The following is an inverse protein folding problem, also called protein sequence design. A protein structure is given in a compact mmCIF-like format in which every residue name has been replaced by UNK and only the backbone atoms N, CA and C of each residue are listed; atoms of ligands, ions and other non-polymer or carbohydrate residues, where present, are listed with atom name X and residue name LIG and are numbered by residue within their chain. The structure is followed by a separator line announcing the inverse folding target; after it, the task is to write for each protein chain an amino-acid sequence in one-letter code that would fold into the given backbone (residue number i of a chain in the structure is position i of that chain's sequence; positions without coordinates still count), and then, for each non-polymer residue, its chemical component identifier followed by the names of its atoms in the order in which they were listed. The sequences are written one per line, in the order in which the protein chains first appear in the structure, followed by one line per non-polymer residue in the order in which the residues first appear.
data_IF_593793320328
#
_entry.id   IF_593793320328
#
_cell.length_a   1.000
_cell.length_b   1.000
_cell.length_c   1.000
_cell.angle_alpha   90.00
_cell.angle_beta   90.00
_cell.angle_gamma   90.00
#
_symmetry.space_group_name_H-M   'P 1'
#
loop_
_entity.id
_entity.type
_entity.pdbx_description
1 polymer ?
#
# COMPACT_ATOMS: atom_id res chain seq x y z
N UNK A 1 23.90 4.29 22.00
CA UNK A 1 24.95 4.43 21.34
C UNK A 1 24.55 4.52 20.10
N UNK A 2 23.77 4.02 19.25
CA UNK A 2 23.66 4.53 17.97
C UNK A 2 23.49 5.77 17.67
N UNK A 3 22.23 6.59 18.84
CA UNK A 3 22.29 7.97 18.11
C UNK A 3 23.61 8.88 18.77
N UNK A 4 24.68 8.30 19.68
CA UNK A 4 25.99 9.15 19.51
C UNK A 4 26.77 9.11 18.29
N UNK A 5 26.44 7.87 17.74
CA UNK A 5 27.13 7.61 15.78
C UNK A 5 26.46 8.45 14.91
N UNK A 6 25.40 8.83 15.10
CA UNK A 6 24.78 9.28 14.15
C UNK A 6 24.29 10.71 14.44
N UNK A 7 24.37 11.10 15.37
CA UNK A 7 24.82 12.80 15.77
C UNK A 7 26.06 13.33 16.03
N UNK A 8 27.34 12.80 16.04
CA UNK A 8 28.12 12.85 16.69
C UNK A 8 28.41 13.51 17.88
N UNK A 9 27.48 13.44 18.81
CA UNK A 9 27.36 13.96 20.38
C UNK A 9 28.54 13.06 21.10
N UNK A 10 29.47 13.49 21.62
CA UNK A 10 30.93 12.81 22.29
C UNK A 10 31.35 11.92 21.65
N UNK A 11 31.26 11.55 20.38
CA UNK A 11 31.90 10.31 19.34
C UNK A 11 32.01 10.80 17.98
N UNK A 12 33.05 10.60 16.97
CA UNK A 12 32.34 11.02 15.73
C UNK A 12 31.54 10.45 15.24
N UNK A 13 31.24 11.52 14.39
CA UNK A 13 30.12 10.86 13.15
C UNK A 13 30.22 9.41 12.42
N UNK A 14 29.32 8.38 12.79
CA UNK A 14 29.92 7.43 11.96
C UNK A 14 28.57 6.72 11.73
N UNK A 15 27.91 7.10 10.45
CA UNK A 15 26.57 6.30 9.98
C UNK A 15 26.69 5.02 10.25
N UNK A 16 27.78 4.07 9.37
CA UNK A 16 28.11 3.05 9.47
C UNK A 16 28.23 2.02 10.67
N UNK A 17 28.59 2.56 11.75
CA UNK A 17 28.76 1.92 13.29
C UNK A 17 27.16 2.25 14.01
N UNK A 18 26.24 3.70 13.57
CA UNK A 18 25.40 3.63 14.14
C UNK A 18 24.07 2.68 13.05
N UNK A 19 24.56 2.27 12.16
CA UNK A 19 23.57 0.97 11.20
C UNK A 19 23.97 -0.58 12.15
N UNK A 20 25.02 -0.53 12.29
CA UNK A 20 25.27 -1.72 13.02
C UNK A 20 24.49 -1.91 14.33
N UNK A 21 24.80 -0.56 15.57
CA UNK A 21 24.47 -0.49 16.14
C UNK A 21 22.43 -0.89 16.29
N UNK A 22 21.83 -0.18 15.23
CA UNK A 22 20.73 -0.17 15.03
C UNK A 22 20.07 -1.58 14.85
N UNK A 23 20.82 -2.19 13.62
CA UNK A 23 20.55 -3.83 13.67
C UNK A 23 20.90 -4.40 15.07
N UNK A 24 21.61 -3.88 16.12
CA UNK A 24 21.64 -5.42 17.26
C UNK A 24 20.30 -4.77 18.01
N UNK A 25 19.55 -3.79 18.04
CA UNK A 25 18.22 -3.32 18.81
C UNK A 25 17.19 -3.43 18.00
N UNK A 26 17.08 -4.25 17.20
CA UNK A 26 15.86 -4.61 16.56
C UNK A 26 14.55 -4.99 17.00
N UNK A 27 14.71 -5.17 18.66
CA UNK A 27 13.35 -5.32 19.43
C UNK A 27 12.87 -3.74 19.68
N UNK A 28 13.51 -2.95 19.01
CA UNK A 28 12.91 -1.37 19.30
C UNK A 28 12.58 -0.83 18.44
N UNK A 29 11.12 -0.10 18.12
CA UNK A 29 10.69 0.39 17.40
C UNK A 29 11.30 1.83 16.80
N UNK A 30 12.01 2.09 17.39
CA UNK A 30 12.79 3.61 16.84
C UNK A 30 13.85 3.40 16.05
N UNK A 31 14.82 2.52 16.76
CA UNK A 31 15.67 1.44 16.09
C UNK A 31 15.74 1.58 14.84
N UNK A 32 14.28 0.27 14.63
CA UNK A 32 13.94 0.04 13.27
C UNK A 32 13.87 0.92 12.26
N UNK A 33 12.79 2.14 13.09
CA UNK A 33 12.77 3.49 11.90
C UNK A 33 13.91 4.24 11.14
N UNK A 34 15.07 4.15 12.65
CA UNK A 34 16.36 5.29 12.12
C UNK A 34 17.06 4.02 10.94
N UNK A 35 17.44 2.84 11.46
CA UNK A 35 18.17 1.94 10.51
C UNK A 35 16.46 2.06 8.88
N UNK A 36 15.63 2.21 8.49
CA UNK A 36 14.95 2.27 7.38
C UNK A 36 15.57 3.54 6.92
N UNK A 37 15.61 4.97 7.72
CA UNK A 37 16.08 5.95 7.27
C UNK A 37 17.42 6.20 6.70
N UNK A 38 18.64 5.34 7.09
CA UNK A 38 19.62 4.94 7.28
C UNK A 38 19.94 4.14 5.31
N UNK A 39 18.98 3.15 5.48
CA UNK A 39 18.66 2.21 3.85
C UNK A 39 18.37 3.26 2.91
N UNK A 40 17.33 3.98 3.02
CA UNK A 40 16.59 4.77 2.06
C UNK A 40 17.92 5.90 1.88
N UNK A 41 18.34 6.97 2.55
CA UNK A 41 19.34 7.92 2.59
C UNK A 41 20.46 7.22 1.78
N UNK A 42 20.88 5.91 2.17
CA UNK A 42 22.45 5.01 1.54
C UNK A 42 23.48 6.03 2.98
N UNK A 43 22.97 6.11 3.45
CA UNK A 43 24.09 6.89 4.88
C UNK A 43 24.71 5.56 5.64
N UNK A 44 25.72 5.32 5.53
CA UNK A 44 27.12 4.60 6.02
C UNK A 44 26.44 2.71 5.61
N UNK A 45 25.55 2.81 4.76
CA UNK A 45 24.72 1.08 4.30
C UNK A 45 24.74 1.78 3.33
N UNK A 46 24.45 0.56 2.30
CA UNK A 46 24.30 0.34 0.30
C UNK A 46 22.88 0.93 0.33
N UNK A 47 22.39 1.62 -0.50
CA UNK A 47 20.90 1.95 -0.50
C UNK A 47 19.81 0.93 -0.68
N UNK A 48 18.87 1.04 0.18
CA UNK A 48 18.04 -0.17 -0.66
C UNK A 48 16.91 -0.08 0.24
N UNK A 49 15.74 0.50 -0.88
CA UNK A 49 14.11 0.92 -0.32
C UNK A 49 13.50 -0.20 -0.26
N UNK A 50 13.44 -1.54 -0.38
CA UNK A 50 12.82 -2.80 -0.12
C UNK A 50 12.97 -3.05 1.31
N UNK A 51 14.37 -3.11 2.23
CA UNK A 51 14.61 -3.86 2.92
C UNK A 51 14.17 -2.28 3.97
N UNK A 52 14.46 -0.95 3.35
CA UNK A 52 14.48 0.02 4.38
C UNK A 52 12.61 -0.18 4.59
N UNK A 53 11.68 -0.63 3.82
CA UNK A 53 10.07 -0.71 3.55
C UNK A 53 9.62 -2.19 4.16
N UNK A 54 10.58 -3.10 4.58
CA UNK A 54 10.01 -4.21 5.63
C UNK A 54 10.50 -3.57 6.97
N UNK A 55 11.80 -3.06 7.15
CA UNK A 55 11.94 -2.33 8.25
C UNK A 55 11.04 -1.58 9.29
N UNK A 56 10.18 -0.88 8.32
CA UNK A 56 9.14 -0.16 8.63
C UNK A 56 7.74 -0.89 9.14
N UNK A 57 7.49 -1.97 8.44
CA UNK A 57 6.58 -2.90 8.43
C UNK A 57 6.58 -3.35 9.71
N UNK A 58 8.02 -3.91 9.97
CA UNK A 58 8.53 -4.46 11.55
C UNK A 58 8.13 -3.36 12.77
N UNK A 59 8.86 -2.07 12.08
CA UNK A 59 8.20 -0.81 13.32
C UNK A 59 7.09 -0.70 13.70
N UNK A 60 6.08 -1.20 12.43
CA UNK A 60 4.85 -0.47 13.05
C UNK A 60 4.04 -2.03 13.64
N UNK A 61 4.28 -2.93 13.57
CA UNK A 61 4.11 -4.35 14.50
C UNK A 61 4.21 -4.25 16.12
N UNK A 62 5.54 -4.12 15.85
CA UNK A 62 6.14 -3.90 17.34
C UNK A 62 5.69 -2.64 17.96
N UNK A 63 5.20 -1.49 17.24
CA UNK A 63 4.53 -0.42 17.50
C UNK A 63 3.11 -0.22 18.37
N UNK A 64 2.82 -1.55 18.43
CA UNK A 64 1.41 -1.50 18.97
C UNK A 64 0.74 -0.15 19.85
N UNK A 65 -0.32 0.16 19.76
CA UNK A 65 -0.66 1.13 20.31
C UNK A 65 -0.18 3.24 20.04
N UNK A 66 1.34 3.24 19.90
CA UNK A 66 1.55 4.34 19.12
C UNK A 66 0.91 4.56 17.33
N UNK A 67 -0.35 5.17 17.69
CA UNK A 67 -0.81 5.79 16.33
C UNK A 67 -0.18 6.67 15.65
N UNK A 68 0.27 7.58 16.38
CA UNK A 68 1.35 8.53 15.91
C UNK A 68 2.74 8.17 15.44
N UNK A 69 3.29 7.20 15.52
CA UNK A 69 4.24 6.49 15.17
C UNK A 69 3.77 5.87 13.74
N UNK A 70 2.91 4.85 13.80
CA UNK A 70 2.27 4.13 12.92
C UNK A 70 1.91 5.00 11.71
N UNK A 71 1.27 6.03 11.50
CA UNK A 71 0.67 6.98 11.11
C UNK A 71 1.89 7.90 9.59
N UNK A 72 3.36 7.84 10.87
CA UNK A 72 4.40 8.77 10.64
C UNK A 72 5.26 7.55 9.48
N UNK A 73 5.25 6.16 9.84
CA UNK A 73 5.08 5.08 9.41
C UNK A 73 5.40 4.89 8.06
N UNK A 74 3.49 4.76 8.34
CA UNK A 74 2.76 3.91 6.82
C UNK A 74 3.19 5.19 5.59
N UNK A 75 2.95 6.90 5.90
CA UNK A 75 3.91 7.53 4.98
C UNK A 75 4.96 7.79 4.37
N UNK A 76 5.84 7.24 5.39
CA UNK A 76 6.97 7.09 4.42
C UNK A 76 7.09 5.81 3.92
N UNK A 77 6.35 5.08 4.38
CA UNK A 77 6.66 3.51 3.22
C UNK A 77 5.93 4.03 2.04
N UNK A 78 4.80 4.47 2.29
CA UNK A 78 3.78 5.00 0.86
C UNK A 78 5.43 5.86 -0.12
N UNK A 79 5.18 6.60 0.56
CA UNK A 79 6.33 7.35 -0.06
C UNK A 79 7.65 6.70 -0.94
N UNK A 80 7.84 5.37 -0.19
CA UNK A 80 8.73 4.69 -0.93
C UNK A 80 8.09 4.15 -2.03
N UNK A 81 6.58 3.81 -2.05
CA UNK A 81 6.02 3.16 -2.98
C UNK A 81 5.36 1.96 -2.85
N UNK A 82 5.43 1.64 -1.39
CA UNK A 82 4.77 0.55 -1.25
C UNK A 82 3.13 0.56 -0.80
N UNK A 83 2.78 -0.22 -1.79
CA UNK A 83 1.39 0.09 -1.96
C UNK A 83 -0.05 0.06 -1.14
N UNK A 84 0.76 -1.20 -0.04
CA UNK A 84 -0.08 -1.74 0.91
C UNK A 84 0.27 -0.22 2.10
N UNK A 85 0.91 -0.23 2.30
CA UNK A 85 1.38 1.62 3.33
C UNK A 85 0.12 2.41 3.08
N UNK A 86 0.11 2.45 1.50
CA UNK A 86 -0.42 4.02 0.66
C UNK A 86 -2.31 3.36 1.25
N UNK A 87 -2.58 2.05 0.91
CA UNK A 87 -3.78 1.58 1.26
C UNK A 87 -4.22 1.78 3.03
N UNK A 88 -3.28 1.35 3.43
CA UNK A 88 -3.54 1.44 5.31
C UNK A 88 -3.47 2.97 5.47
N UNK A 89 -3.23 3.55 4.78
CA UNK A 89 -3.09 5.35 5.25
C UNK A 89 -4.49 5.77 4.89
N UNK A 90 -5.22 5.32 3.42
CA UNK A 90 -6.71 5.73 3.10
C UNK A 90 -7.63 4.90 4.42
N UNK A 91 -7.15 3.77 4.93
CA UNK A 91 -7.96 3.12 6.38
C UNK A 91 -7.78 4.44 7.56
N UNK A 92 -6.57 4.50 7.79
CA UNK A 92 -6.70 5.80 8.63
C UNK A 92 -7.24 7.14 8.77
N UNK A 93 -7.49 7.62 7.30
CA UNK A 93 -8.65 8.99 6.85
C UNK A 93 -9.52 8.53 7.14
N UNK A 94 -10.42 7.45 6.47
CA UNK A 94 -11.20 6.82 6.87
C UNK A 94 -12.33 6.85 8.29
N UNK A 95 -11.39 5.78 9.11
CA UNK A 95 -11.73 6.10 10.36
C UNK A 95 -11.60 7.18 11.36
N UNK A 96 -10.93 8.24 11.20
CA UNK A 96 -10.38 9.65 11.35
C UNK A 96 -9.68 9.22 12.41
N UNK A 97 -8.89 8.08 12.41
CA UNK A 97 -7.90 8.01 14.43
C UNK A 97 -6.29 8.49 14.18
N UNK A 98 -5.92 8.29 15.00
CA UNK A 98 -4.25 8.55 15.07
C UNK A 98 -3.86 9.86 14.77
N UNK A 99 -4.67 10.93 15.32
CA UNK A 99 -4.68 12.65 15.29
C UNK A 99 -4.68 12.74 13.67
N UNK A 100 -5.49 11.60 12.53
CA UNK A 100 -5.85 12.38 11.44
C UNK A 100 -7.30 12.89 11.43
N UNK A 101 -7.83 13.92 11.07
CA UNK A 101 -9.10 14.52 10.60
C UNK A 101 -9.93 13.38 9.66
N UNK A 102 -11.04 12.91 10.33
CA UNK A 102 -11.42 12.14 9.63
C UNK A 102 -11.91 12.43 8.27
N UNK A 103 -11.08 12.16 6.73
CA UNK A 103 -11.87 11.81 5.69
C UNK A 103 -11.67 11.55 4.52
N UNK A 104 -12.26 11.06 4.00
CA UNK A 104 -13.48 10.36 3.52
C UNK A 104 -12.76 10.82 1.83
N UNK A 105 -12.76 11.75 1.40
CA UNK A 105 -12.55 11.94 0.28
C UNK A 105 -10.66 11.67 0.07
N UNK A 106 -10.15 11.98 1.04
CA UNK A 106 -8.65 11.73 0.94
C UNK A 106 -8.53 10.41 1.35
N UNK A 107 -9.43 9.42 1.67
CA UNK A 107 -9.48 7.88 2.11
C UNK A 107 -9.69 7.38 0.81
N UNK A 108 -10.17 7.72 -0.33
CA UNK A 108 -10.70 7.08 -1.74
C UNK A 108 -9.50 7.55 -2.51
N UNK A 109 -8.67 8.75 -2.67
CA UNK A 109 -7.53 9.20 -2.99
C UNK A 109 -6.81 8.24 -3.02
N UNK A 110 -6.35 7.86 -1.74
CA UNK A 110 -5.57 7.15 -1.31
C UNK A 110 -5.81 5.75 -1.55
N UNK A 111 -6.83 5.45 -1.77
CA UNK A 111 -6.75 3.57 -2.16
C UNK A 111 -6.76 3.79 -3.50
N UNK A 112 -7.21 5.00 -4.13
CA UNK A 112 -6.69 5.08 -5.88
C UNK A 112 -5.59 4.64 -5.73
N UNK A 113 -4.41 5.31 -5.34
CA UNK A 113 -3.49 5.28 -5.50
C UNK A 113 -2.78 4.35 -5.41
N UNK A 114 -3.18 3.16 -4.66
CA UNK A 114 -2.43 2.46 -3.81
C UNK A 114 -3.58 0.92 -5.60
N UNK A 115 -4.61 1.09 -5.54
CA UNK A 115 -4.72 0.38 -6.83
C UNK A 115 -4.58 0.41 -7.89
N UNK A 116 -4.14 1.72 -8.23
CA UNK A 116 -2.77 1.87 -9.40
C UNK A 116 -1.68 1.61 -9.53
N UNK A 117 -1.00 0.83 -8.07
CA UNK A 117 -0.10 0.47 -8.05
C UNK A 117 0.01 -0.95 -7.87
N UNK A 118 -1.47 -1.85 -8.32
CA UNK A 118 -1.78 -2.97 -8.09
C UNK A 118 -2.17 -3.70 -6.75
N UNK A 119 -2.25 -3.10 -5.72
CA UNK A 119 -2.47 -3.43 -4.81
C UNK A 119 -4.16 -3.42 -4.92
N UNK A 120 -4.66 -5.03 -4.76
CA UNK A 120 -6.15 -5.89 -4.68
C UNK A 120 -7.19 -5.01 -4.02
N UNK A 121 -6.72 -5.34 -2.37
CA UNK A 121 -7.15 -4.81 -1.48
C UNK A 121 -7.62 -3.29 -1.74
N UNK A 122 -6.54 -2.20 -2.42
CA UNK A 122 -7.22 -1.20 -2.57
C UNK A 122 -8.48 -0.61 -3.63
N UNK A 123 -8.91 -1.65 -4.24
CA UNK A 123 -10.01 -1.75 -5.20
C UNK A 123 -11.23 -2.06 -4.24
N UNK A 124 -11.08 -3.32 -3.71
CA UNK A 124 -11.92 -3.88 -2.83
C UNK A 124 -12.33 -2.32 -1.59
N UNK A 125 -11.48 -1.73 -0.91
CA UNK A 125 -12.07 -0.85 0.06
C UNK A 125 -12.40 0.29 -1.07
N UNK A 126 -12.39 0.85 -2.31
CA UNK A 126 -13.14 1.93 -3.59
C UNK A 126 -14.05 1.29 -3.36
N UNK A 127 -14.62 -0.37 -3.41
CA UNK A 127 -15.88 -0.67 -3.94
C UNK A 127 -16.90 -0.03 -3.17
N UNK A 128 -16.52 -0.82 -1.56
CA UNK A 128 -17.09 -0.56 -0.31
C UNK A 128 -17.24 1.11 -0.18
N UNK A 129 -16.17 1.98 -0.21
CA UNK A 129 -16.67 3.52 -0.09
C UNK A 129 -18.18 3.79 -0.88
N UNK A 130 -17.98 3.97 -2.57
CA UNK A 130 -18.94 3.68 -3.45
C UNK A 130 -20.12 3.33 -3.02
N UNK A 131 -20.03 1.87 -2.55
CA UNK A 131 -21.32 0.77 -2.15
C UNK A 131 -22.32 1.95 -1.37
N UNK A 132 -21.78 2.08 0.29
CA UNK A 132 -22.10 2.64 1.30
C UNK A 132 -22.16 4.27 1.15
N UNK A 133 -21.61 5.11 0.19
CA UNK A 133 -22.03 6.23 -0.20
C UNK A 133 -21.10 7.26 1.09
N UNK A 134 -19.98 6.69 1.35
CA UNK A 134 -18.86 7.14 2.66
C UNK A 134 -18.04 8.04 2.07
N UNK A 135 -18.51 9.56 1.77
CA UNK A 135 -17.61 10.79 1.39
C UNK A 135 -17.52 10.99 -0.30
N UNK A 136 -18.16 10.14 -0.91
CA UNK A 136 -18.62 10.36 -2.23
C UNK A 136 -20.67 10.09 -2.39
N UNK A 137 -20.75 10.81 -3.43
CA UNK A 137 -22.03 10.55 -3.59
C UNK A 137 -22.35 9.00 -4.35
N UNK A 138 -23.15 8.37 -4.42
CA UNK A 138 -23.48 7.01 -4.00
C UNK A 138 -23.34 6.65 -5.95
N UNK A 139 -22.32 6.73 -6.75
CA UNK A 139 -21.92 6.12 -8.22
C UNK A 139 -21.76 5.35 -8.63
N UNK A 140 -22.36 3.71 -8.83
CA UNK A 140 -22.04 2.99 -9.53
C UNK A 140 -21.48 2.55 -10.43
N UNK A 141 -21.32 4.20 -11.14
CA UNK A 141 -20.42 4.19 -12.75
C UNK A 141 -19.07 3.76 -12.65
N UNK A 142 -18.80 4.72 -11.84
CA UNK A 142 -16.94 5.04 -11.60
C UNK A 142 -16.81 3.46 -10.61
N UNK A 143 -17.05 2.63 -9.80
CA UNK A 143 -17.41 1.54 -9.75
C UNK A 143 -16.80 0.46 -10.52
N UNK A 144 -17.79 0.53 -11.70
CA UNK A 144 -17.88 -0.10 -12.80
C UNK A 144 -15.91 -0.09 -13.45
N UNK A 145 -16.02 0.88 -13.69
CA UNK A 145 -14.89 1.66 -14.35
C UNK A 145 -13.35 1.21 -13.52
N UNK A 146 -13.74 1.58 -11.88
CA UNK A 146 -12.43 1.31 -11.12
C UNK A 146 -12.37 -0.45 -11.14
N UNK A 147 -13.29 -1.27 -10.77
CA UNK A 147 -13.37 -3.17 -11.13
C UNK A 147 -12.98 -3.20 -12.78
N UNK A 148 -13.29 -2.89 -13.32
CA UNK A 148 -13.24 -3.63 -15.16
C UNK A 148 -11.82 -2.98 -15.84
N UNK A 149 -11.33 -1.90 -15.23
CA UNK A 149 -9.90 -1.83 -15.45
C UNK A 149 -8.60 -2.47 -15.20
N UNK A 150 -8.57 -3.18 -13.95
CA UNK A 150 -7.58 -3.80 -13.53
C UNK A 150 -7.96 -5.06 -14.67
N UNK A 151 -9.61 -5.85 -14.78
CA UNK A 151 -9.54 -7.30 -15.26
C UNK A 151 -9.32 -7.16 -16.88
N UNK A 152 -9.54 -5.80 -17.34
CA UNK A 152 -8.90 -5.57 -18.44
C UNK A 152 -7.32 -5.50 -18.95
N UNK A 153 -6.76 -5.28 -18.11
CA UNK A 153 -5.12 -5.20 -17.80
C UNK A 153 -5.22 -6.72 -17.81
N UNK A 154 -5.23 -7.04 -16.96
CA UNK A 154 -5.04 -8.58 -16.96
C UNK A 154 -5.56 -9.74 -18.12
N UNK A 155 -6.62 -9.20 -18.80
CA UNK A 155 -7.46 -10.12 -19.72
C UNK A 155 -6.37 -9.67 -21.02
N UNK A 156 -5.37 -8.43 -21.52
CA UNK A 156 -4.67 -8.24 -21.92
C UNK A 156 -2.90 -8.91 -21.91
N UNK A 157 -2.59 -9.04 -20.84
CA UNK A 157 -1.42 -10.11 -20.34
C UNK A 157 -1.77 -11.44 -20.74
N UNK A 158 -3.01 -11.60 -20.26
CA UNK A 158 -3.22 -13.28 -20.73
C UNK A 158 -3.74 -13.62 -22.39
N UNK A 159 -3.95 -12.21 -22.92
CA UNK A 159 -4.36 -12.20 -24.40
C UNK A 159 -3.22 -12.79 -25.07
N UNK A 160 -2.00 -12.32 -25.07
CA UNK A 160 -0.84 -12.52 -25.75
C UNK A 160 -0.07 -13.92 -25.86
N UNK A 161 -0.70 -14.63 -25.28
CA UNK A 161 -0.86 -16.77 -25.30
C UNK A 161 -1.74 -17.10 -25.59
N UNK A 162 -2.93 -16.23 -26.53
CA UNK A 162 -4.25 -17.29 -26.96
C UNK A 162 -4.30 -16.12 -28.54
N UNK A 163 -4.06 -16.50 -29.24
CA UNK A 163 -4.17 -16.05 -30.80
C UNK A 163 -5.06 -17.26 -31.31
N UNK A 164 -6.67 -16.05 -31.09
CA UNK A 164 -7.68 -16.88 -31.51
C UNK A 164 -8.99 -16.41 -31.54
N UNK A 165 -9.06 -15.72 -30.02
CA UNK A 165 -10.49 -15.59 -29.32
C UNK A 165 -10.82 -14.50 -29.68
N UNK A 166 -11.74 -13.75 -30.75
CA UNK A 166 -12.03 -12.55 -30.83
C UNK A 166 -13.48 -12.01 -30.05
N UNK A 167 -13.49 -10.97 -29.15
CA UNK A 167 -14.43 -10.46 -28.26
C UNK A 167 -15.47 -10.55 -29.04
N UNK A 168 -16.54 -11.16 -28.58
CA UNK A 168 -18.19 -10.66 -28.60
C UNK A 168 -18.79 -9.40 -27.84
N UNK A 169 -19.26 -8.60 -28.62
CA UNK A 169 -19.49 -7.50 -28.30
C UNK A 169 -20.77 -6.87 -27.45
N UNK A 170 -21.15 -7.51 -26.32
CA UNK A 170 -22.18 -7.41 -25.63
C UNK A 170 -22.23 -8.23 -24.28
N UNK A 171 -21.22 -7.57 -23.23
CA UNK A 171 -21.58 -7.23 -21.84
C UNK A 171 -22.78 -6.59 -21.61
N UNK A 172 -23.60 -7.47 -21.23
CA UNK A 172 -25.24 -7.08 -20.99
C UNK A 172 -24.75 -7.12 -19.13
N UNK A 173 -25.06 -5.91 -18.17
CA UNK A 173 -24.75 -5.66 -16.96
C UNK A 173 -26.35 -5.92 -16.24
N UNK A 174 -26.35 -7.07 -15.81
CA UNK A 174 -27.72 -7.52 -15.31
C UNK A 174 -27.94 -6.99 -13.93
N UNK A 175 -28.37 -6.21 -13.07
CA UNK A 175 -28.84 -5.89 -11.68
C UNK A 175 -29.32 -7.06 -11.52
N UNK A 176 -28.31 -7.48 -10.87
CA UNK A 176 -28.17 -8.13 -8.77
C UNK A 176 -27.15 -9.34 -8.86
N UNK A 177 -26.52 -8.90 -8.15
CA UNK A 177 -25.29 -9.54 -7.13
C UNK A 177 -23.93 -9.60 -8.52
N UNK A 178 -22.84 -8.87 -7.30
CA UNK A 178 -21.45 -8.88 -8.22
C UNK A 178 -20.58 -10.08 -8.02
N UNK A 179 -20.75 -11.03 -8.96
CA UNK A 179 -19.45 -12.32 -8.87
C UNK A 179 -19.49 -12.58 -10.20
N UNK A 180 -18.15 -12.23 -10.72
CA UNK A 180 -18.10 -12.65 -12.25
C UNK A 180 -17.74 -13.82 -11.79
N UNK A 181 -19.54 -15.21 -12.45
CA UNK A 181 -18.96 -16.39 -12.68
C UNK A 181 -18.17 -16.90 -13.80
N UNK A 182 -16.73 -17.31 -13.68
CA UNK A 182 -16.24 -18.04 -14.72
C UNK A 182 -16.84 -19.40 -15.31
N UNK A 183 -17.86 -19.06 -16.07
CA UNK A 183 -18.31 -20.61 -16.60
C UNK A 183 -17.03 -20.59 -17.54
N UNK A 184 -16.11 -21.38 -16.89
CA UNK A 184 -15.49 -22.47 -18.15
C UNK A 184 -16.10 -23.30 -18.36
N UNK A 185 -16.90 -23.42 -19.47
CA UNK A 185 -17.36 -24.59 -20.58
C UNK A 185 -16.41 -24.89 -20.95
N UNK A 186 -15.30 -26.25 -20.91
CA UNK A 186 -14.81 -26.98 -21.42
C UNK A 186 -15.90 -27.88 -22.82
N UNK A 187 -16.17 -27.19 -24.04
CA UNK A 187 -16.84 -27.80 -24.74
C UNK A 187 -15.60 -28.22 -25.83
N UNK A 188 -15.05 -29.63 -25.67
CA UNK A 188 -14.12 -30.11 -26.50
C UNK A 188 -15.02 -30.68 -27.41
N UNK A 189 -14.50 -30.21 -28.80
CA UNK A 189 -14.80 -30.78 -30.01
C UNK A 189 -14.89 -32.42 -30.15
#
# INVERSE_FOLDING_TARGET
MGLCHELGQGVPQNDSMAAHYYQQADSQKDALYRLALLYMTGRGVSQNVNTAISLLKDAIEIAAGDNKFEFQCLKLASDLGDAESTNNLGILYEQGNHEVIQNYQLAIEYYWKAAQRGFENAWYNLGHCFEEGTGVPQNFLLLNYATCKPLITMQQSWGSKIDGARPRSKCRCSRKYYVIDYCITSRKF
#
